data_IF_480649274861
#
_entry.id   IF_480649274861
#
_cell.length_a   1.000
_cell.length_b   1.000
_cell.length_c   1.000
_cell.angle_alpha   90.00
_cell.angle_beta   90.00
_cell.angle_gamma   90.00
#
_symmetry.space_group_name_H-M   'P 1'
#
loop_
_entity.id
_entity.type
_entity.pdbx_description
1 polymer ?
#
# COMPACT_ATOMS: atom_id res chain seq x y z
N UNK A 1 20.48 1.48 -15.68
CA UNK A 1 18.79 1.04 -15.71
C UNK A 1 18.54 1.41 -14.14
N UNK A 2 17.38 1.94 -13.60
CA UNK A 2 17.15 1.81 -12.52
C UNK A 2 16.18 0.50 -12.13
N UNK A 3 16.24 -0.14 -11.02
CA UNK A 3 15.44 -1.39 -10.48
C UNK A 3 14.73 -0.49 -9.34
N UNK A 4 12.90 -0.77 -9.52
CA UNK A 4 12.73 -0.46 -8.39
C UNK A 4 12.40 -2.10 -7.13
N UNK A 5 13.25 -1.55 -6.20
CA UNK A 5 13.58 -2.58 -5.02
C UNK A 5 12.14 -2.72 -4.43
N UNK A 6 11.54 -1.60 -3.45
CA UNK A 6 10.30 -2.00 -2.85
C UNK A 6 9.50 -0.69 -2.95
N UNK A 7 8.71 -0.46 -2.62
CA UNK A 7 7.71 0.60 -2.33
C UNK A 7 7.05 0.56 -0.96
N UNK A 8 6.94 1.69 -0.23
CA UNK A 8 5.59 1.60 0.89
C UNK A 8 4.47 2.73 0.16
N UNK A 9 3.19 2.41 0.40
CA UNK A 9 1.61 2.89 0.02
C UNK A 9 0.90 3.01 0.85
N UNK A 10 0.77 4.24 0.85
CA UNK A 10 -0.43 4.81 2.23
C UNK A 10 -1.79 4.95 1.40
N UNK A 11 -2.66 4.19 2.02
CA UNK A 11 -4.16 5.32 1.60
C UNK A 11 -4.84 5.29 2.25
N UNK A 12 -5.87 6.42 2.19
CA UNK A 12 -6.93 6.30 2.81
C UNK A 12 -8.75 5.54 1.98
N UNK A 13 -8.65 4.90 2.90
CA UNK A 13 -10.59 3.75 2.25
C UNK A 13 -11.26 4.67 3.44
N UNK A 14 -12.73 4.50 3.20
CA UNK A 14 -13.66 4.57 3.73
C UNK A 14 -14.34 3.70 4.30
N UNK A 15 -14.18 2.14 4.66
CA UNK A 15 -14.99 1.12 5.07
C UNK A 15 -13.94 -0.16 4.96
N UNK A 16 -13.76 -0.89 6.20
CA UNK A 16 -13.14 -2.12 6.40
C UNK A 16 -13.44 -2.97 4.94
N UNK A 17 -14.84 -2.61 4.36
CA UNK A 17 -14.92 -3.93 2.94
C UNK A 17 -14.09 -3.29 2.18
N UNK A 18 -13.51 -1.99 1.86
CA UNK A 18 -12.85 -1.16 1.33
C UNK A 18 -11.45 -2.17 2.08
N UNK A 19 -10.61 -2.24 2.53
CA UNK A 19 -9.50 -2.54 3.52
C UNK A 19 -9.41 -3.82 2.56
N UNK A 20 -10.32 -4.68 2.80
CA UNK A 20 -10.42 -6.37 2.35
C UNK A 20 -10.30 -6.24 1.03
N UNK A 21 -11.02 -5.49 0.37
CA UNK A 21 -10.32 -5.60 -0.92
C UNK A 21 -9.15 -5.38 -1.61
N UNK A 22 -8.58 -4.32 -0.89
CA UNK A 22 -7.11 -4.32 -1.26
C UNK A 22 -6.15 -4.86 -1.21
N UNK A 23 -6.83 -5.50 0.62
CA UNK A 23 -5.73 -6.51 1.08
C UNK A 23 -5.38 -7.56 0.13
N UNK A 24 -6.79 -8.09 -1.08
CA UNK A 24 -6.87 -9.13 -2.13
C UNK A 24 -6.03 -8.73 -3.06
N UNK A 25 -6.53 -7.43 -3.66
CA UNK A 25 -6.18 -7.25 -4.75
C UNK A 25 -4.01 -7.13 -4.88
N UNK A 26 -3.65 -6.95 -3.49
CA UNK A 26 -2.38 -6.58 -3.44
C UNK A 26 -1.47 -8.23 -3.12
N UNK A 27 -2.71 -8.93 -2.75
CA UNK A 27 -2.49 -10.13 -2.38
C UNK A 27 -1.90 -11.13 -3.62
N UNK A 28 -3.04 -11.23 -5.23
CA UNK A 28 -3.37 -11.84 -6.21
C UNK A 28 -2.26 -11.18 -7.25
N UNK A 29 -1.59 -9.82 -7.20
CA UNK A 29 -0.97 -9.51 -8.00
C UNK A 29 0.48 -9.97 -8.01
N UNK A 30 0.73 -10.27 -9.40
CA UNK A 30 2.16 -11.25 -8.99
C UNK A 30 3.26 -10.81 -10.05
N UNK A 31 3.39 -9.37 -9.49
CA UNK A 31 3.98 -8.07 -10.16
C UNK A 31 5.40 -8.17 -8.87
N UNK A 32 5.06 -8.31 -7.97
CA UNK A 32 5.24 -8.06 -6.66
C UNK A 32 4.99 -8.73 -5.35
N UNK A 33 5.78 -8.62 -4.29
CA UNK A 33 5.61 -9.88 -3.26
C UNK A 33 5.11 -9.00 -2.32
N UNK A 34 4.19 -9.27 -1.24
CA UNK A 34 3.72 -8.30 -0.14
C UNK A 34 4.74 -8.27 0.90
N UNK A 35 5.01 -7.87 1.35
CA UNK A 35 6.12 -7.47 2.57
C UNK A 35 5.24 -7.54 3.87
N UNK A 36 4.37 -6.15 4.16
CA UNK A 36 3.91 -5.94 5.11
C UNK A 36 1.98 -5.44 4.60
N UNK A 37 0.90 -5.33 5.26
CA UNK A 37 0.33 -4.87 5.09
C UNK A 37 -0.42 -4.58 6.31
N UNK A 38 -0.67 -3.12 6.67
CA UNK A 38 -1.33 -3.03 8.07
C UNK A 38 -2.35 -1.92 7.78
N UNK A 39 -3.74 -1.70 8.34
CA UNK A 39 -4.29 -0.51 8.88
C UNK A 39 -4.74 0.18 10.00
N UNK A 40 -5.18 1.24 10.26
CA UNK A 40 -5.50 1.89 11.37
C UNK A 40 -6.83 2.50 11.11
N UNK A 41 -7.96 2.41 11.96
CA UNK A 41 -9.18 3.57 12.30
C UNK A 41 -8.27 4.38 12.22
N UNK A 42 -9.14 5.55 11.78
CA UNK A 42 -8.88 6.96 12.10
C UNK A 42 -10.26 8.03 12.21
N UNK A 43 -10.22 8.48 13.05
CA UNK A 43 -11.91 9.56 12.97
C UNK A 43 -11.63 11.00 12.91
N UNK A 44 -12.12 12.18 12.53
CA UNK A 44 -12.25 13.36 13.03
C UNK A 44 -13.49 13.47 14.30
N UNK A 45 -13.26 14.19 15.35
CA UNK A 45 -14.34 14.41 15.98
C UNK A 45 -14.56 15.97 16.48
N UNK A 46 -15.46 16.32 16.69
CA UNK A 46 -16.43 17.45 16.74
C UNK A 46 -17.14 17.83 18.04
N UNK A 47 -17.08 18.20 19.35
CA UNK A 47 -18.00 18.07 19.83
C UNK A 47 -18.58 16.85 20.58
N UNK A 48 -17.82 16.03 20.61
CA UNK A 48 -17.96 14.30 20.86
C UNK A 48 -18.42 13.89 20.13
N UNK A 49 -18.48 14.15 18.89
CA UNK A 49 -19.47 13.63 17.45
C UNK A 49 -18.41 13.41 16.73
N UNK A 50 -18.21 12.12 15.62
CA UNK A 50 -17.74 11.62 14.91
C UNK A 50 -18.09 12.48 13.65
N UNK A 51 -17.45 13.37 13.21
CA UNK A 51 -17.90 14.01 11.76
C UNK A 51 -17.00 13.23 10.75
N UNK A 52 -15.99 12.59 10.81
CA UNK A 52 -15.77 11.70 9.62
C UNK A 52 -14.92 10.55 10.58
N UNK A 53 -14.18 9.72 9.50
CA UNK A 53 -14.19 8.46 9.90
C UNK A 53 -13.42 7.63 8.26
N UNK A 54 -12.43 6.98 8.83
CA UNK A 54 -12.38 6.51 7.77
C UNK A 54 -10.68 5.07 8.53
N UNK A 55 -10.64 4.47 7.25
CA UNK A 55 -9.44 3.64 7.44
C UNK A 55 -7.78 3.91 6.80
N UNK A 56 -6.85 4.06 7.23
CA UNK A 56 -5.31 4.69 6.92
C UNK A 56 -4.62 3.28 6.22
N UNK A 57 -4.60 2.50 5.50
CA UNK A 57 -4.16 1.23 4.86
C UNK A 57 -2.43 1.59 4.83
N UNK A 58 -1.30 1.35 4.78
CA UNK A 58 -0.24 0.61 4.99
C UNK A 58 0.09 -0.29 4.40
N UNK A 59 1.24 -0.30 3.20
CA UNK A 59 1.36 -1.35 2.16
C UNK A 59 2.47 -1.61 1.88
N UNK A 60 3.43 -2.65 2.07
CA UNK A 60 5.13 -2.68 1.42
C UNK A 60 5.04 -3.56 0.85
N UNK A 61 5.58 -3.25 -0.74
CA UNK A 61 5.59 -4.27 -1.84
C UNK A 61 7.21 -4.59 -1.75
N UNK A 62 7.74 -5.55 -1.96
CA UNK A 62 8.90 -6.17 -2.75
C UNK A 62 9.01 -6.35 -4.24
N UNK A 63 9.63 -5.48 -4.71
CA UNK A 63 9.40 -5.95 -6.23
C UNK A 63 10.98 -6.86 -6.86
N UNK A 64 11.96 -6.14 -6.08
CA UNK A 64 13.04 -7.09 -6.28
C UNK A 64 13.85 -6.96 -5.35
N UNK A 65 14.86 -7.41 -4.76
CA UNK A 65 15.57 -7.98 -3.82
C UNK A 65 17.03 -8.30 -3.96
N UNK A 66 17.14 -8.95 -5.03
CA UNK A 66 18.22 -9.52 -5.93
C UNK A 66 19.13 -8.47 -6.53
N UNK A 67 20.46 -9.12 -6.49
CA UNK A 67 21.61 -7.92 -7.26
C UNK A 67 20.59 -7.66 -9.11
N UNK A 68 20.62 -9.17 -9.30
CA UNK A 68 20.09 -9.38 -10.44
C UNK A 68 18.54 -9.64 -10.66
N UNK A 69 17.81 -8.39 -10.82
CA UNK A 69 16.25 -8.25 -10.44
C UNK A 69 15.50 -9.21 -11.83
N UNK A 70 14.80 -9.97 -11.54
CA UNK A 70 14.06 -10.80 -12.56
C UNK A 70 12.68 -9.96 -12.83
N UNK A 71 12.02 -8.81 -12.48
CA UNK A 71 11.11 -8.21 -12.67
C UNK A 71 11.96 -6.73 -12.79
N UNK A 72 11.75 -6.40 -13.90
CA UNK A 72 12.17 -4.50 -13.83
C UNK A 72 10.76 -3.75 -13.89
N UNK A 73 10.46 -3.26 -13.10
CA UNK A 73 9.28 -1.47 -13.08
C UNK A 73 9.49 -0.86 -13.68
N UNK A 74 8.75 -0.35 -14.99
CA UNK A 74 9.01 0.95 -15.58
C UNK A 74 8.15 2.08 -14.49
N UNK A 75 9.00 2.99 -13.98
CA UNK A 75 8.39 4.21 -13.17
C UNK A 75 8.73 5.29 -13.74
N UNK A 76 7.84 6.62 -13.72
CA UNK A 76 8.13 7.43 -14.97
C UNK A 76 8.31 8.79 -13.91
N UNK A 77 8.55 8.23 -12.86
CA UNK A 77 9.10 9.21 -11.95
C UNK A 77 10.82 8.73 -11.13
N UNK A 78 11.44 9.88 -10.38
CA UNK A 78 12.50 9.10 -9.91
C UNK A 78 12.70 8.62 -8.42
N UNK A 79 12.79 7.73 -7.85
CA UNK A 79 12.59 6.62 -6.84
C UNK A 79 14.34 7.40 -6.19
N UNK A 80 13.93 8.02 -4.87
CA UNK A 80 15.02 8.62 -4.03
C UNK A 80 15.37 7.16 -3.21
#
# INVERSE_FOLDING_TARGET
>A
MKYLVNTTEVFRVGSIEEVEVLQEEVKTDGRYELASFSYKYKCTKQKGEIIDEWYQVSIKKVFNEEKDPCTVVDIGYEVN
#
